data_IF_377733232587
#
_entry.id   IF_377733232587
#
_cell.length_a   1.000
_cell.length_b   1.000
_cell.length_c   1.000
_cell.angle_alpha   90.00
_cell.angle_beta   90.00
_cell.angle_gamma   90.00
#
_symmetry.space_group_name_H-M   'P 1'
#
loop_
_entity.id
_entity.type
_entity.pdbx_description
1 polymer ?
#
# COMPACT_ATOMS: atom_id res chain seq x y z
N UNK A 1 27.79 -24.84 5.98
CA UNK A 1 27.38 -24.24 7.10
C UNK A 1 25.72 -23.52 6.09
N UNK A 2 24.70 -24.35 6.99
CA UNK A 2 22.91 -23.66 6.24
C UNK A 2 23.13 -23.02 7.09
N UNK A 3 23.21 -21.25 6.31
CA UNK A 3 22.18 -20.38 7.03
C UNK A 3 20.60 -20.85 6.52
N UNK A 4 20.24 -20.69 8.19
CA UNK A 4 18.33 -20.31 8.48
C UNK A 4 18.71 -19.16 7.80
N UNK A 5 18.08 -18.94 6.43
CA UNK A 5 17.71 -17.49 6.09
C UNK A 5 16.24 -16.90 6.83
N UNK A 6 17.09 -16.13 8.18
CA UNK A 6 16.25 -15.71 9.17
C UNK A 6 15.09 -15.08 8.00
N UNK A 7 14.03 -14.64 8.67
CA UNK A 7 12.95 -14.02 7.87
C UNK A 7 13.22 -13.22 7.86
N UNK A 8 13.29 -11.64 7.41
CA UNK A 8 13.65 -10.35 7.60
C UNK A 8 12.57 -9.77 8.34
N UNK A 9 11.63 -10.14 8.69
CA UNK A 9 10.18 -9.42 9.27
C UNK A 9 9.49 -10.82 10.54
N UNK A 10 9.07 -10.01 11.29
CA UNK A 10 8.32 -10.98 11.81
C UNK A 10 6.80 -11.45 11.41
N UNK A 11 6.45 -12.47 11.67
CA UNK A 11 5.52 -13.15 11.00
C UNK A 11 4.45 -12.48 10.86
N UNK A 12 3.47 -12.50 9.57
CA UNK A 12 2.53 -11.28 9.43
C UNK A 12 2.73 -10.14 8.54
N UNK A 13 3.92 -9.73 8.57
CA UNK A 13 4.70 -8.59 8.12
C UNK A 13 5.98 -8.68 7.08
N UNK A 14 5.61 -7.82 5.76
CA UNK A 14 6.88 -7.70 4.57
C UNK A 14 7.46 -6.83 4.83
N UNK A 15 8.87 -7.09 3.78
CA UNK A 15 9.64 -6.67 4.12
C UNK A 15 9.88 -5.83 2.70
N UNK A 16 9.50 -4.66 3.10
CA UNK A 16 9.26 -3.55 2.07
C UNK A 16 10.56 -2.56 1.90
N UNK A 17 11.19 -2.07 0.66
CA UNK A 17 12.51 -1.56 0.67
C UNK A 17 11.75 0.14 0.73
N UNK A 18 13.25 0.69 1.52
CA UNK A 18 12.86 2.04 2.09
C UNK A 18 13.47 2.90 0.76
N UNK A 19 12.79 3.04 0.03
CA UNK A 19 12.97 4.28 -1.57
C UNK A 19 14.04 5.52 -1.03
N UNK A 20 14.91 5.37 -1.40
CA UNK A 20 16.01 6.53 -1.09
C UNK A 20 17.28 6.21 -0.05
N UNK A 21 16.95 5.66 0.61
CA UNK A 21 17.95 4.60 1.16
C UNK A 21 18.80 3.69 0.24
N UNK A 22 19.65 3.09 1.23
CA UNK A 22 20.66 1.85 0.94
C UNK A 22 19.55 0.55 0.45
N UNK A 23 20.46 -0.05 -0.45
CA UNK A 23 19.89 -1.41 -1.22
C UNK A 23 19.56 -2.50 0.16
N UNK A 24 19.42 -2.12 1.02
CA UNK A 24 20.13 -3.31 2.17
C UNK A 24 18.38 -2.95 3.16
N UNK A 25 18.26 -1.58 3.04
CA UNK A 25 17.30 -1.42 4.24
C UNK A 25 15.89 -1.18 3.86
N UNK A 26 15.26 -2.09 4.92
CA UNK A 26 13.67 -1.98 4.69
C UNK A 26 13.33 -1.85 5.98
N UNK A 27 12.11 -1.87 6.21
CA UNK A 27 10.30 -1.55 6.58
C UNK A 27 9.81 -2.84 6.56
N UNK A 28 9.57 -2.85 8.12
CA UNK A 28 7.91 -4.20 8.14
C UNK A 28 6.89 -3.74 8.40
N UNK A 29 6.55 -3.87 7.09
CA UNK A 29 4.66 -3.21 6.92
C UNK A 29 3.82 -4.82 7.55
N UNK A 30 2.47 -3.80 8.00
CA UNK A 30 1.27 -5.00 7.52
C UNK A 30 0.40 -4.49 6.16
N UNK A 31 1.02 -4.99 5.01
CA UNK A 31 0.42 -4.68 4.04
C UNK A 31 -1.40 -4.70 4.06
N UNK A 32 -1.55 -5.70 5.14
CA UNK A 32 -2.87 -5.37 4.88
C UNK A 32 -3.94 -4.45 5.16
N UNK A 33 -3.30 -3.48 6.33
CA UNK A 33 -3.83 -2.10 6.45
C UNK A 33 -2.78 -1.05 6.53
N UNK A 34 -1.54 -1.24 5.78
CA UNK A 34 -0.64 0.23 5.23
C UNK A 34 -1.26 0.71 4.31
N UNK A 35 -1.39 2.25 4.38
CA UNK A 35 -2.30 2.92 3.17
C UNK A 35 -1.18 3.29 1.98
N UNK A 36 0.13 2.75 2.07
CA UNK A 36 1.33 3.54 1.51
C UNK A 36 1.63 2.28 0.46
N UNK A 37 1.44 0.87 1.10
CA UNK A 37 1.76 -0.52 0.72
C UNK A 37 0.87 -1.30 0.93
N UNK A 38 -0.42 -0.65 0.39
CA UNK A 38 -1.42 -1.44 0.49
C UNK A 38 -1.62 -2.97 -0.21
N UNK A 39 -1.89 -3.76 0.37
CA UNK A 39 -1.83 -5.46 -0.83
C UNK A 39 -0.06 -5.94 -1.08
N UNK A 40 0.45 -5.12 -0.72
CA UNK A 40 2.12 -5.63 -0.89
C UNK A 40 3.22 -4.48 -0.54
N UNK A 41 4.37 -4.22 -0.79
CA UNK A 41 5.59 -3.39 -0.69
C UNK A 41 5.37 -2.55 -2.21
N UNK A 42 4.54 -1.40 -2.09
CA UNK A 42 5.03 -0.37 -3.57
C UNK A 42 6.51 -1.00 -3.98
N UNK A 43 7.47 -0.96 -3.15
CA UNK A 43 8.66 -0.78 -4.12
C UNK A 43 8.98 -2.22 -4.98
N UNK A 44 7.97 -2.76 -4.84
CA UNK A 44 8.23 -3.90 -5.90
C UNK A 44 7.28 -4.59 -6.62
N UNK A 45 6.53 -3.36 -6.85
CA UNK A 45 4.74 -3.14 -7.41
C UNK A 45 4.04 -4.37 -7.15
N UNK A 46 4.45 -4.93 -5.70
CA UNK A 46 3.11 -5.94 -5.40
C UNK A 46 1.77 -5.24 -4.72
N UNK A 47 2.17 -4.16 -3.66
CA UNK A 47 1.17 -2.99 -3.45
C UNK A 47 1.05 -2.28 -4.10
N UNK A 48 -0.17 -0.95 -3.51
CA UNK A 48 -0.40 0.04 -3.92
C UNK A 48 -0.27 1.34 -3.22
N UNK A 49 -0.02 2.50 -3.02
CA UNK A 49 -0.18 3.24 -2.47
C UNK A 49 -2.06 4.28 -2.67
N UNK A 50 -2.42 3.63 -1.73
CA UNK A 50 -4.20 3.95 -1.68
C UNK A 50 -3.85 6.16 -1.94
N UNK A 51 -3.31 6.79 -0.89
CA UNK A 51 -3.08 8.17 -0.47
C UNK A 51 -2.59 8.49 -2.05
N UNK A 52 -2.14 7.53 -3.23
CA UNK A 52 -2.23 8.32 -4.05
C UNK A 52 -2.94 8.56 -5.26
N UNK A 53 -4.02 7.59 -5.10
CA UNK A 53 -5.44 7.62 -6.14
C UNK A 53 -6.23 9.34 -6.14
N UNK A 54 -6.06 9.59 -7.87
CA UNK A 54 -6.13 10.83 -7.61
C UNK A 54 -7.37 11.23 -7.70
N UNK A 55 -7.81 12.10 -7.34
CA UNK A 55 -9.31 12.89 -6.57
C UNK A 55 -9.76 12.31 -5.60
N UNK A 56 -9.15 10.75 -4.68
CA UNK A 56 -10.15 10.45 -3.68
C UNK A 56 -9.41 11.77 -2.46
N UNK A 57 -9.78 11.89 -1.73
CA UNK A 57 -9.98 12.33 -0.17
C UNK A 57 -9.87 11.82 1.26
N UNK A 58 -10.47 10.85 1.20
CA UNK A 58 -10.47 9.72 2.31
C UNK A 58 -10.63 8.17 1.89
N UNK A 59 -9.06 7.65 2.41
CA UNK A 59 -8.58 6.24 1.84
C UNK A 59 -8.47 5.38 3.08
N UNK A 60 -8.36 4.34 3.08
CA UNK A 60 -8.44 2.71 3.78
C UNK A 60 -7.59 2.10 2.97
N UNK A 61 -6.62 1.39 3.76
CA UNK A 61 -6.18 -0.47 3.26
C UNK A 61 -7.33 -0.99 4.04
N UNK A 62 -8.08 -1.96 3.57
CA UNK A 62 -8.62 -2.99 4.01
C UNK A 62 -8.69 -4.49 3.35
N UNK A 63 -8.12 -5.40 4.25
CA UNK A 63 -7.65 -6.51 3.84
C UNK A 63 -6.49 -6.13 2.61
N UNK A 64 -5.56 -5.68 2.68
CA UNK A 64 -4.87 -5.23 1.48
C UNK A 64 -5.15 -5.01 0.09
N UNK A 65 -6.49 -4.53 0.29
CA UNK A 65 -7.34 -3.70 -1.18
C UNK A 65 -7.69 -1.98 -0.32
N UNK A 66 -7.25 -1.65 -1.50
CA UNK A 66 -7.50 -0.07 -1.64
C UNK A 66 -9.38 0.32 -1.27
N UNK A 67 -9.86 0.86 -0.41
CA UNK A 67 -10.95 1.33 -0.02
C UNK A 67 -10.97 3.04 -0.31
N UNK A 68 -11.81 3.10 -0.93
CA UNK A 68 -12.18 4.70 -1.43
C UNK A 68 -13.49 5.28 -0.79
N UNK A 69 -13.37 6.03 0.50
CA UNK A 69 -14.08 6.43 1.66
C UNK A 69 -15.03 7.58 0.79
N UNK A 70 -14.55 8.70 0.71
CA UNK A 70 -14.66 9.89 -0.18
C UNK A 70 -13.67 9.99 -1.34
N UNK A 71 -14.16 11.09 -1.88
CA UNK A 71 -13.83 11.66 -3.07
C UNK A 71 -13.48 13.57 -2.78
N UNK A 72 -12.47 14.06 -3.63
CA UNK A 72 -12.72 15.35 -3.05
C UNK A 72 -13.69 15.96 -3.99
N UNK A 73 -13.51 17.30 -3.98
CA UNK A 73 -14.86 18.06 -4.34
C UNK A 73 -14.79 18.00 -5.53
N UNK A 74 -15.54 18.38 -6.77
CA UNK A 74 -15.18 18.05 -8.16
C UNK A 74 -15.40 16.54 -8.80
N UNK A 75 -15.06 15.43 -7.82
CA UNK A 75 -15.09 14.46 -8.22
C UNK A 75 -16.17 13.51 -7.69
N UNK A 76 -16.43 12.33 -8.30
CA UNK A 76 -17.58 10.85 -7.49
C UNK A 76 -16.91 9.72 -7.45
N UNK A 77 -17.05 9.14 -6.75
CA UNK A 77 -16.61 7.68 -7.28
C UNK A 77 -17.30 6.80 -8.23
N UNK A 78 -16.38 6.01 -8.79
CA UNK A 78 -16.76 5.28 -10.41
C UNK A 78 -17.56 4.20 -9.39
N UNK A 79 -17.98 3.71 -10.50
CA UNK A 79 -18.93 2.44 -10.53
C UNK A 79 -18.84 1.21 -9.39
N UNK A 80 -17.53 1.18 -10.13
CA UNK A 80 -16.56 -0.02 -9.32
C UNK A 80 -16.37 -0.07 -8.20
N UNK A 81 -16.44 1.65 -7.47
CA UNK A 81 -15.06 2.01 -6.43
C UNK A 81 -13.91 1.65 -6.29
N UNK A 82 -13.04 1.88 -7.83
CA UNK A 82 -11.74 1.59 -7.59
C UNK A 82 -11.54 2.86 -7.91
N UNK A 83 -12.02 4.16 -8.03
CA UNK A 83 -11.39 5.12 -8.83
C UNK A 83 -12.37 6.30 -7.96
N UNK A 84 -11.67 7.84 -8.00
CA UNK A 84 -12.95 9.25 -8.45
C UNK A 84 -12.49 9.66 -9.61
N UNK A 85 -13.49 9.78 -10.14
CA UNK A 85 -13.70 10.30 -11.55
C UNK A 85 -14.47 11.62 -11.49
N UNK A 86 -14.02 12.98 -12.08
CA UNK A 86 -14.23 14.31 -12.25
C UNK A 86 -15.86 14.17 -12.37
N UNK A 87 -16.60 15.13 -12.20
CA UNK A 87 -17.84 15.24 -12.52
C UNK A 87 -17.79 15.90 -13.87
#
# INVERSE_FOLDING_TARGET
MKSRSASLCPQGLDACHIGGLGSREYECIDASTDLESCGGCTSTGQGQDCTAIRGAWNVGCEAGQCAIYTCAGGYRLSEDGSSCVHL
#
